data_IF_252474173019
#
_entry.id   IF_252474173019
#
_cell.length_a   1.000
_cell.length_b   1.000
_cell.length_c   1.000
_cell.angle_alpha   90.00
_cell.angle_beta   90.00
_cell.angle_gamma   90.00
#
_symmetry.space_group_name_H-M   'P 1'
#
loop_
_entity.id
_entity.type
_entity.pdbx_description
1 polymer ?
#
# COMPACT_ATOMS: atom_id res chain seq x y z
N UNK A 1 -32.03 -31.01 -76.57
CA UNK A 1 -31.45 -32.33 -75.10
C UNK A 1 -32.95 -31.92 -74.49
N UNK A 2 -34.30 -32.46 -74.55
CA UNK A 2 -35.45 -32.17 -74.42
C UNK A 2 -35.64 -32.42 -72.61
N UNK A 3 -36.07 -30.96 -72.22
CA UNK A 3 -36.64 -31.10 -70.77
C UNK A 3 -37.08 -32.26 -70.05
N UNK A 4 -37.91 -33.29 -70.95
CA UNK A 4 -38.64 -34.38 -70.10
C UNK A 4 -37.57 -35.45 -70.04
N UNK A 5 -36.24 -35.58 -70.45
CA UNK A 5 -35.06 -36.53 -69.97
C UNK A 5 -34.59 -35.82 -68.76
N UNK A 6 -34.87 -34.73 -68.08
CA UNK A 6 -33.92 -34.35 -67.34
C UNK A 6 -35.42 -34.64 -65.93
N UNK A 7 -36.06 -34.31 -66.16
CA UNK A 7 -37.16 -34.78 -64.78
C UNK A 7 -37.42 -36.80 -64.74
N UNK A 8 -36.59 -37.51 -65.84
CA UNK A 8 -36.94 -38.62 -65.53
C UNK A 8 -35.65 -39.12 -65.17
N UNK A 9 -34.57 -38.17 -64.82
CA UNK A 9 -33.26 -39.27 -64.50
C UNK A 9 -32.96 -39.27 -62.98
N UNK A 10 -33.24 -41.04 -63.03
CA UNK A 10 -33.40 -41.36 -61.26
C UNK A 10 -31.72 -41.26 -60.34
N UNK A 11 -30.86 -40.98 -61.44
CA UNK A 11 -29.27 -40.78 -60.73
C UNK A 11 -29.20 -40.08 -59.76
N UNK A 12 -29.92 -38.96 -59.53
CA UNK A 12 -29.70 -37.75 -58.73
C UNK A 12 -30.23 -37.82 -57.47
N UNK A 13 -29.23 -38.89 -56.54
CA UNK A 13 -29.44 -39.18 -54.94
C UNK A 13 -29.11 -37.41 -53.85
N UNK A 14 -28.69 -36.40 -54.88
CA UNK A 14 -28.35 -35.40 -54.57
C UNK A 14 -29.35 -34.66 -54.26
N UNK A 15 -30.12 -34.46 -54.43
CA UNK A 15 -31.61 -33.51 -53.99
C UNK A 15 -32.24 -33.99 -52.90
N UNK A 16 -32.53 -35.15 -52.60
CA UNK A 16 -33.31 -35.40 -51.74
C UNK A 16 -32.18 -35.48 -50.23
N UNK A 17 -30.94 -35.99 -50.26
CA UNK A 17 -30.19 -35.76 -49.30
C UNK A 17 -29.72 -34.02 -49.17
N UNK A 18 -29.61 -33.35 -50.29
CA UNK A 18 -29.73 -31.84 -50.03
C UNK A 18 -30.54 -31.44 -48.85
N UNK A 19 -31.95 -31.78 -49.51
CA UNK A 19 -32.76 -31.66 -48.84
C UNK A 19 -33.39 -31.84 -47.49
N UNK A 20 -32.56 -33.13 -47.06
CA UNK A 20 -32.59 -33.55 -45.78
C UNK A 20 -31.72 -32.75 -45.18
N UNK A 21 -30.60 -32.95 -45.37
CA UNK A 21 -29.78 -31.88 -45.02
C UNK A 21 -29.80 -30.36 -44.77
N UNK A 22 -30.53 -29.62 -45.31
CA UNK A 22 -30.53 -28.41 -45.86
C UNK A 22 -31.03 -27.68 -44.17
N UNK A 23 -32.47 -28.91 -43.59
CA UNK A 23 -33.52 -28.25 -42.67
C UNK A 23 -32.52 -28.69 -41.05
N UNK A 24 -31.54 -29.39 -41.01
CA UNK A 24 -31.00 -29.41 -39.68
C UNK A 24 -29.35 -28.21 -39.70
N UNK A 25 -28.76 -28.26 -41.07
CA UNK A 25 -28.18 -27.13 -41.30
C UNK A 25 -28.83 -25.77 -41.06
N UNK A 26 -29.72 -25.39 -41.64
CA UNK A 26 -30.17 -24.36 -41.30
C UNK A 26 -30.89 -23.88 -39.51
N UNK A 27 -31.23 -25.11 -39.06
CA UNK A 27 -31.89 -24.75 -37.43
C UNK A 27 -30.22 -24.66 -36.70
N UNK A 28 -28.94 -25.54 -37.19
CA UNK A 28 -27.90 -25.01 -36.57
C UNK A 28 -27.35 -23.59 -36.67
N UNK A 29 -27.76 -22.74 -37.81
CA UNK A 29 -27.31 -21.89 -38.33
C UNK A 29 -27.96 -20.67 -37.26
N UNK A 30 -29.54 -21.23 -37.45
CA UNK A 30 -30.56 -20.47 -36.25
C UNK A 30 -30.09 -20.38 -35.10
N UNK A 31 -30.21 -21.57 -34.46
CA UNK A 31 -29.82 -21.38 -33.29
C UNK A 31 -28.38 -20.95 -33.07
N UNK A 32 -27.09 -20.48 -33.85
CA UNK A 32 -26.04 -19.94 -33.83
C UNK A 32 -26.19 -18.42 -33.55
N UNK A 33 -27.28 -18.15 -34.50
CA UNK A 33 -27.77 -16.60 -34.45
C UNK A 33 -28.86 -16.08 -33.09
N UNK A 34 -29.10 -16.92 -33.18
CA UNK A 34 -30.41 -16.75 -31.58
C UNK A 34 -29.63 -16.55 -29.76
N UNK A 35 -28.33 -17.30 -30.67
CA UNK A 35 -27.20 -18.04 -29.07
C UNK A 35 -26.38 -16.19 -28.90
N UNK A 36 -25.94 -16.09 -30.67
CA UNK A 36 -25.32 -14.91 -30.61
C UNK A 36 -25.93 -13.52 -29.89
N UNK A 37 -27.04 -13.63 -30.47
CA UNK A 37 -27.76 -12.57 -29.84
C UNK A 37 -28.05 -12.48 -28.29
N UNK A 38 -28.40 -13.93 -27.61
CA UNK A 38 -28.67 -14.03 -26.34
C UNK A 38 -27.17 -13.86 -25.61
N UNK A 39 -26.16 -14.11 -26.18
CA UNK A 39 -24.58 -13.69 -25.50
C UNK A 39 -24.39 -12.21 -25.53
N UNK A 40 -24.70 -11.75 -26.86
CA UNK A 40 -24.39 -10.22 -26.95
C UNK A 40 -25.51 -9.29 -25.79
N UNK A 41 -27.09 -9.67 -25.27
CA UNK A 41 -27.44 -9.25 -24.76
C UNK A 41 -26.90 -9.49 -22.90
N UNK A 42 -26.87 -10.69 -22.63
CA UNK A 42 -25.78 -10.94 -21.48
C UNK A 42 -24.39 -10.19 -21.15
N UNK A 43 -23.98 -9.63 -22.04
CA UNK A 43 -22.65 -8.86 -22.31
C UNK A 43 -22.69 -7.18 -21.97
N UNK A 44 -23.77 -7.18 -23.11
CA UNK A 44 -24.44 -5.58 -22.60
C UNK A 44 -25.01 -5.74 -21.34
N UNK A 45 -25.73 -6.30 -20.22
CA UNK A 45 -26.14 -6.88 -19.23
C UNK A 45 -25.39 -6.97 -18.27
N UNK A 46 -24.12 -7.33 -18.31
CA UNK A 46 -23.24 -7.44 -17.43
C UNK A 46 -22.31 -6.12 -17.29
N UNK A 47 -22.01 -5.30 -18.86
CA UNK A 47 -21.40 -3.84 -18.68
C UNK A 47 -22.57 -2.73 -18.05
N UNK A 48 -23.39 -2.93 -18.12
CA UNK A 48 -24.76 -2.09 -17.62
C UNK A 48 -24.34 -2.23 -15.91
N UNK A 49 -24.75 -3.88 -15.59
CA UNK A 49 -24.32 -4.13 -14.21
C UNK A 49 -22.93 -3.57 -13.55
N UNK A 50 -21.95 -3.78 -14.11
CA UNK A 50 -20.88 -3.07 -13.53
C UNK A 50 -20.27 -1.89 -13.47
N UNK A 51 -21.10 -0.69 -13.94
CA UNK A 51 -21.22 0.64 -14.34
C UNK A 51 -22.13 1.15 -13.20
N UNK A 52 -23.18 0.06 -12.89
CA UNK A 52 -24.23 0.43 -12.34
C UNK A 52 -23.72 0.23 -10.72
N UNK A 53 -23.71 -1.18 -10.10
CA UNK A 53 -22.56 -1.28 -9.12
C UNK A 53 -21.88 -0.35 -8.65
N UNK A 54 -20.42 0.46 -9.98
CA UNK A 54 -19.55 1.05 -9.29
C UNK A 54 -20.20 2.91 -9.06
N UNK A 55 -21.12 3.21 -9.95
CA UNK A 55 -21.66 4.58 -9.33
C UNK A 55 -22.16 4.20 -7.93
N UNK A 56 -23.69 3.27 -7.57
CA UNK A 56 -23.65 3.27 -6.51
C UNK A 56 -22.73 2.96 -5.50
N UNK A 57 -21.73 2.18 -5.15
CA UNK A 57 -20.68 1.96 -4.19
C UNK A 57 -20.49 3.55 -3.73
N UNK A 58 -20.50 4.26 -4.08
CA UNK A 58 -20.04 5.69 -4.26
C UNK A 58 -21.34 6.22 -3.47
N UNK A 59 -22.36 6.47 -3.75
CA UNK A 59 -23.63 6.77 -3.39
C UNK A 59 -24.10 6.39 -1.72
N UNK A 60 -23.53 7.08 -0.83
CA UNK A 60 -23.79 6.48 0.64
C UNK A 60 -24.63 6.62 1.46
N UNK A 61 -25.91 7.77 0.45
CA UNK A 61 -27.50 8.15 0.96
C UNK A 61 -28.25 6.75 0.77
N UNK A 62 -27.70 6.61 -0.65
CA UNK A 62 -28.79 5.42 -0.91
C UNK A 62 -28.53 3.87 -0.70
N UNK A 63 -26.85 3.83 -0.27
CA UNK A 63 -27.22 2.66 0.93
C UNK A 63 -27.40 2.70 2.29
N UNK A 64 -27.54 4.06 3.09
CA UNK A 64 -27.78 3.79 4.16
C UNK A 64 -29.22 4.12 4.36
N UNK A 65 -30.20 4.43 3.30
CA UNK A 65 -31.16 4.48 2.95
C UNK A 65 -32.27 2.78 3.32
N UNK A 66 -31.35 2.17 2.77
CA UNK A 66 -31.79 0.79 2.09
C UNK A 66 -32.59 0.66 0.70
N UNK A 67 -32.22 2.20 -0.03
CA UNK A 67 -32.85 2.04 -1.47
C UNK A 67 -32.34 1.47 -2.33
N UNK A 68 -31.25 0.85 -2.13
CA UNK A 68 -30.28 0.41 -3.37
C UNK A 68 -30.94 -0.39 -4.36
N UNK A 69 -32.30 -0.92 -4.66
CA UNK A 69 -33.04 -1.73 -5.41
C UNK A 69 -33.55 -0.49 -6.32
N UNK A 70 -34.49 0.25 -5.70
CA UNK A 70 -34.78 1.14 -6.53
C UNK A 70 -33.84 2.20 -7.22
N UNK A 71 -32.83 2.83 -6.61
CA UNK A 71 -31.81 3.51 -7.35
C UNK A 71 -30.96 2.31 -8.54
N UNK A 72 -30.29 1.09 -8.23
CA UNK A 72 -29.72 0.33 -9.27
C UNK A 72 -30.80 0.12 -10.25
N UNK A 73 -31.84 -0.01 -10.00
CA UNK A 73 -33.13 0.01 -11.13
C UNK A 73 -33.17 1.43 -12.12
N UNK A 74 -33.38 2.38 -11.80
CA UNK A 74 -33.02 3.36 -12.40
C UNK A 74 -31.49 3.80 -12.96
N UNK A 75 -30.38 3.61 -12.71
CA UNK A 75 -29.36 3.76 -12.85
C UNK A 75 -29.03 2.79 -13.98
N UNK A 76 -29.67 1.27 -14.11
CA UNK A 76 -28.91 0.28 -14.81
C UNK A 76 -30.16 0.22 -16.04
N UNK A 77 -31.54 0.70 -15.54
CA UNK A 77 -32.07 1.38 -17.28
C UNK A 77 -31.24 2.18 -18.16
N UNK A 78 -31.09 3.39 -17.49
CA UNK A 78 -30.23 4.10 -17.94
C UNK A 78 -29.44 3.76 -18.95
N UNK A 79 -28.67 2.77 -18.51
CA UNK A 79 -27.13 2.22 -19.17
C UNK A 79 -27.55 0.93 -19.65
N UNK A 80 -28.58 0.40 -19.55
CA UNK A 80 -29.43 -0.96 -20.36
C UNK A 80 -30.12 -0.56 -21.29
N UNK A 81 -29.65 -0.67 -22.80
CA UNK A 81 -30.58 0.30 -24.16
C UNK A 81 -30.91 -1.27 -24.99
N UNK A 82 -31.42 -2.03 -24.63
CA UNK A 82 -31.80 -3.68 -25.05
C UNK A 82 -33.35 -4.30 -25.50
N UNK A 83 -33.97 -3.30 -26.37
CA UNK A 83 -35.03 -3.61 -26.26
C UNK A 83 -35.47 -5.28 -26.71
N UNK A 84 -34.27 -5.82 -27.21
CA UNK A 84 -35.11 -7.48 -27.81
C UNK A 84 -34.70 -8.18 -25.95
N UNK A 85 -34.92 -7.47 -24.89
CA UNK A 85 -34.61 -8.15 -24.05
C UNK A 85 -35.88 -8.17 -23.18
N UNK A 86 -36.57 -8.91 -23.02
CA UNK A 86 -37.54 -8.61 -21.92
C UNK A 86 -37.47 -9.16 -20.92
N UNK A 87 -38.43 -9.42 -19.61
CA UNK A 87 -39.02 -9.34 -18.22
C UNK A 87 -37.52 -9.23 -17.49
N UNK A 88 -37.15 -8.02 -17.69
CA UNK A 88 -36.04 -7.76 -17.34
C UNK A 88 -36.20 -7.33 -15.42
N UNK A 89 -35.38 -8.25 -14.37
CA UNK A 89 -35.52 -7.99 -13.66
C UNK A 89 -34.44 -7.72 -12.41
N UNK A 90 -34.58 -7.35 -11.61
CA UNK A 90 -32.47 -6.96 -11.05
C UNK A 90 -32.83 -7.09 -9.26
N UNK A 91 -32.21 -8.09 -8.82
CA UNK A 91 -31.88 -8.15 -7.74
C UNK A 91 -30.55 -7.64 -7.05
N UNK A 92 -30.94 -7.24 -5.78
CA UNK A 92 -29.61 -6.56 -5.09
C UNK A 92 -29.73 -6.96 -3.48
N UNK A 93 -28.34 -7.40 -2.95
CA UNK A 93 -27.43 -7.28 -1.91
C UNK A 93 -27.03 -6.65 -1.09
N UNK A 94 -26.97 -5.84 -0.08
CA UNK A 94 -26.25 -5.13 0.56
C UNK A 94 -25.49 -5.18 1.53
N UNK A 95 -24.61 -5.89 2.20
CA UNK A 95 -24.28 -5.86 3.40
C UNK A 95 -23.12 -5.16 3.95
N UNK A 96 -23.44 -4.86 5.39
CA UNK A 96 -22.16 -3.87 5.93
C UNK A 96 -20.86 -4.36 7.10
N UNK A 97 -21.38 -5.67 7.26
CA UNK A 97 -20.93 -6.17 8.62
C UNK A 97 -19.09 -6.07 8.86
N UNK A 98 -18.35 -6.34 7.70
CA UNK A 98 -16.73 -6.30 7.88
C UNK A 98 -16.96 -5.81 6.48
N UNK A 99 -17.23 -4.69 6.46
CA UNK A 99 -16.57 -3.99 5.25
C UNK A 99 -18.00 -3.88 4.35
N UNK A 100 -18.44 -3.29 3.18
CA UNK A 100 -19.28 -2.74 2.21
C UNK A 100 -18.92 -4.14 0.68
N UNK A 101 -20.01 -4.50 1.00
CA UNK A 101 -20.40 -5.42 0.02
C UNK A 101 -21.79 -4.94 -0.71
N UNK A 102 -21.65 -4.68 -2.11
CA UNK A 102 -22.91 -4.62 -3.37
C UNK A 102 -22.62 -5.91 -3.77
N UNK A 103 -24.27 -6.19 -4.15
CA UNK A 103 -24.14 -7.45 -5.53
C UNK A 103 -25.38 -7.48 -5.86
N UNK A 104 -25.27 -6.62 -7.30
CA UNK A 104 -26.65 -6.51 -7.93
C UNK A 104 -26.43 -7.88 -9.32
N UNK A 105 -27.63 -8.20 -9.23
CA UNK A 105 -28.00 -9.30 -10.19
C UNK A 105 -29.05 -8.88 -11.43
N UNK A 106 -28.97 -9.41 -12.61
CA UNK A 106 -29.85 -9.22 -13.80
C UNK A 106 -30.14 -9.99 -13.77
N UNK A 107 -31.16 -10.17 -14.54
CA UNK A 107 -31.95 -11.76 -15.36
C UNK A 107 -32.92 -10.82 -16.45
N UNK A 108 -32.94 -11.45 -17.45
CA UNK A 108 -34.04 -11.51 -18.24
C UNK A 108 -34.38 -12.30 -19.72
N UNK A 109 -34.97 -12.68 -20.38
CA UNK A 109 -35.19 -13.40 -21.55
C UNK A 109 -35.34 -12.36 -22.92
N UNK A 110 -34.51 -13.68 -24.01
CA UNK A 110 -34.32 -13.17 -25.02
C UNK A 110 -35.50 -13.95 -26.42
N UNK A 111 -36.01 -13.34 -26.67
CA UNK A 111 -37.02 -14.51 -27.57
C UNK A 111 -36.04 -15.00 -28.71
N UNK A 112 -36.15 -16.03 -29.28
CA UNK A 112 -35.77 -16.74 -30.29
C UNK A 112 -36.58 -16.60 -31.54
N UNK A 113 -35.81 -16.69 -32.65
CA UNK A 113 -36.35 -16.58 -33.79
C UNK A 113 -36.39 -17.75 -34.57
N UNK A 114 -34.98 -18.64 -34.60
CA UNK A 114 -34.95 -20.36 -34.87
C UNK A 114 -35.10 -21.10 -34.18
N UNK A 115 -34.66 -20.32 -33.19
CA UNK A 115 -34.49 -22.35 -31.85
C UNK A 115 -36.54 -21.66 -31.97
N UNK A 116 -37.35 -21.17 -31.54
CA UNK A 116 -38.73 -20.97 -30.96
C UNK A 116 -39.37 -22.52 -32.48
N UNK A 117 -38.91 -22.82 -33.52
CA UNK A 117 -39.05 -23.65 -34.16
C UNK A 117 -38.90 -24.80 -33.80
N UNK A 118 -37.68 -25.17 -33.04
CA UNK A 118 -37.38 -26.61 -32.55
C UNK A 118 -38.09 -26.59 -30.40
N UNK A 119 -38.72 -25.24 -30.26
CA UNK A 119 -39.50 -25.50 -28.87
C UNK A 119 -39.02 -24.74 -27.74
N UNK A 120 -37.70 -23.69 -28.62
CA UNK A 120 -37.22 -22.84 -27.61
C UNK A 120 -37.80 -21.87 -27.79
N UNK A 121 -38.67 -21.47 -27.49
CA UNK A 121 -39.11 -20.05 -27.65
C UNK A 121 -38.30 -18.32 -26.81
N UNK A 122 -37.91 -18.54 -25.99
CA UNK A 122 -37.21 -17.86 -25.50
C UNK A 122 -35.38 -18.54 -24.47
N UNK A 123 -34.56 -17.75 -25.11
CA UNK A 123 -33.44 -18.03 -23.88
C UNK A 123 -33.24 -16.97 -22.96
N UNK A 124 -33.47 -17.69 -21.36
CA UNK A 124 -32.67 -16.53 -20.09
C UNK A 124 -31.43 -15.86 -20.58
N UNK A 125 -31.47 -14.93 -20.00
CA UNK A 125 -29.83 -14.01 -19.70
C UNK A 125 -30.22 -13.65 -18.53
N UNK A 126 -28.43 -13.98 -17.66
CA UNK A 126 -28.39 -13.51 -16.21
C UNK A 126 -27.08 -13.08 -16.41
N UNK A 127 -26.75 -11.89 -15.27
CA UNK A 127 -25.34 -11.26 -15.21
C UNK A 127 -25.37 -11.05 -13.56
N UNK A 128 -24.55 -10.35 -13.33
CA UNK A 128 -24.16 -10.20 -11.59
C UNK A 128 -23.19 -9.61 -11.81
N UNK A 129 -22.68 -8.33 -10.80
CA UNK A 129 -21.73 -7.68 -10.63
C UNK A 129 -21.47 -7.20 -9.09
N UNK A 130 -20.35 -7.22 -8.59
CA UNK A 130 -20.38 -6.85 -7.16
C UNK A 130 -19.30 -5.84 -7.30
N UNK A 131 -19.43 -5.21 -5.91
CA UNK A 131 -18.39 -4.67 -5.34
C UNK A 131 -18.12 -4.30 -4.16
N UNK A 132 -16.49 -4.42 -3.88
CA UNK A 132 -16.29 -4.22 -1.91
C UNK A 132 -15.80 -3.10 -1.90
N UNK A 133 -16.05 -2.68 -0.90
CA UNK A 133 -15.28 -1.44 -0.10
C UNK A 133 -15.06 -1.50 1.09
N UNK A 134 -14.23 -0.90 1.92
CA UNK A 134 -14.12 -0.87 3.40
C UNK A 134 -13.68 -2.23 3.91
N UNK A 135 -13.61 -2.80 3.29
CA UNK A 135 -12.88 -4.37 4.08
C UNK A 135 -11.59 -4.49 4.54
N UNK A 136 -10.54 -3.68 3.47
CA UNK A 136 -9.25 -3.57 4.17
C UNK A 136 -9.09 -1.91 4.32
N UNK A 137 -8.37 -1.91 5.82
CA UNK A 137 -7.56 -1.06 6.40
C UNK A 137 -5.88 -0.74 5.91
N UNK A 138 -5.39 0.31 5.88
CA UNK A 138 -3.83 0.84 5.79
C UNK A 138 -3.39 1.11 7.07
N UNK A 139 -1.59 0.99 6.91
CA UNK A 139 -1.11 1.30 8.12
C UNK A 139 -0.12 1.88 7.17
N UNK A 140 0.90 2.73 7.17
CA UNK A 140 1.75 3.79 6.56
C UNK A 140 2.63 4.51 7.34
N UNK A 141 3.99 3.56 7.15
CA UNK A 141 5.55 4.52 7.98
C UNK A 141 5.83 5.63 6.79
N UNK A 142 5.49 6.37 7.35
CA UNK A 142 6.59 7.17 6.44
C UNK A 142 7.99 7.43 7.54
N UNK A 143 9.20 7.02 6.35
CA UNK A 143 10.16 6.80 7.04
C UNK A 143 11.28 7.72 6.09
N UNK A 144 11.39 8.81 7.03
CA UNK A 144 11.64 10.31 6.09
C UNK A 144 13.22 10.72 6.56
N UNK A 145 14.04 10.79 5.48
CA UNK A 145 15.40 10.92 5.59
C UNK A 145 15.27 12.23 6.17
N UNK A 146 15.81 12.61 7.29
CA UNK A 146 16.33 14.14 8.03
C UNK A 146 17.67 14.26 8.31
N UNK A 147 18.29 14.08 7.30
CA UNK A 147 19.76 13.66 7.52
C UNK A 147 20.70 15.12 6.70
N UNK A 148 21.12 15.47 6.99
CA UNK A 148 22.43 17.53 6.41
C UNK A 148 22.49 17.61 5.15
N UNK A 149 22.08 16.68 4.38
CA UNK A 149 21.49 16.85 3.10
C UNK A 149 20.76 17.57 2.47
N UNK A 150 19.40 17.21 3.76
CA UNK A 150 18.46 17.30 3.51
C UNK A 150 17.77 18.75 3.32
N UNK A 151 19.04 19.75 4.14
CA UNK A 151 19.36 20.95 4.12
C UNK A 151 19.54 21.81 3.13
N UNK A 152 19.73 21.30 2.03
CA UNK A 152 20.42 21.98 0.65
C UNK A 152 19.24 21.87 -0.24
N UNK A 153 19.51 22.56 -1.56
CA UNK A 153 18.24 22.83 -2.71
C UNK A 153 16.71 22.87 -1.80
N UNK A 154 16.40 23.21 -1.11
CA UNK A 154 15.22 23.36 -0.88
C UNK A 154 14.33 21.85 -0.36
N UNK A 155 15.03 20.80 -0.21
CA UNK A 155 14.52 19.46 -0.50
C UNK A 155 13.48 19.42 0.90
N UNK A 156 13.86 19.46 1.93
CA UNK A 156 13.21 19.70 3.24
C UNK A 156 12.18 20.43 3.51
N UNK A 157 11.74 21.73 3.00
CA UNK A 157 10.63 22.11 2.72
C UNK A 157 9.63 21.67 1.38
N UNK A 158 10.23 20.91 0.66
CA UNK A 158 9.96 19.89 -0.61
C UNK A 158 9.27 18.77 0.13
N UNK A 159 9.45 17.97 0.82
CA UNK A 159 9.41 16.64 1.63
C UNK A 159 8.67 17.11 2.83
N UNK A 160 8.51 18.78 3.72
CA UNK A 160 7.25 18.66 4.46
C UNK A 160 6.45 19.13 3.69
N UNK A 161 6.16 19.67 2.49
CA UNK A 161 4.81 19.68 1.80
C UNK A 161 4.18 18.61 1.26
N UNK A 162 5.09 17.95 0.71
CA UNK A 162 4.69 16.13 -0.21
C UNK A 162 4.20 15.47 0.82
N UNK A 163 4.61 15.54 2.49
CA UNK A 163 4.14 14.42 3.06
C UNK A 163 3.07 15.10 3.69
N UNK A 164 3.16 16.34 3.93
CA UNK A 164 1.35 16.88 4.29
C UNK A 164 0.59 16.73 3.26
N UNK A 165 0.95 16.50 1.97
CA UNK A 165 -0.32 16.47 0.88
C UNK A 165 -0.59 15.04 1.07
N UNK A 166 0.39 14.38 1.57
CA UNK A 166 -0.15 12.71 0.77
C UNK A 166 -0.61 12.48 2.56
N UNK A 167 -0.50 12.64 3.56
CA UNK A 167 -1.24 13.14 4.75
C UNK A 167 -3.11 13.44 4.67
N UNK A 168 -3.46 14.57 3.88
CA UNK A 168 -4.06 15.20 3.50
C UNK A 168 -5.28 14.18 2.58
N UNK A 169 -4.28 13.21 1.78
CA UNK A 169 -5.30 12.44 0.75
C UNK A 169 -5.10 11.51 2.06
N UNK A 170 -4.82 10.51 2.59
CA UNK A 170 -4.91 9.54 3.46
C UNK A 170 -6.38 9.84 4.29
N UNK A 171 -6.10 10.70 4.87
CA UNK A 171 -7.61 11.70 6.09
C UNK A 171 -8.48 11.90 5.17
N UNK A 172 -8.98 12.18 3.64
CA UNK A 172 -9.75 12.14 2.65
C UNK A 172 -10.42 11.38 2.57
N UNK A 173 -9.66 9.90 2.56
CA UNK A 173 -10.22 8.48 2.26
C UNK A 173 -10.62 7.85 3.73
N UNK A 174 -10.16 8.13 4.72
CA UNK A 174 -9.96 7.32 5.59
C UNK A 174 -11.65 7.62 6.49
N UNK A 175 -12.81 6.97 6.23
CA UNK A 175 -14.01 7.38 6.78
C UNK A 175 -14.57 6.75 8.35
N UNK A 176 -13.49 5.87 8.74
CA UNK A 176 -13.37 5.65 10.22
C UNK A 176 -12.23 5.90 10.78
N UNK A 177 -11.79 6.24 11.96
CA UNK A 177 -10.59 6.39 12.77
C UNK A 177 -9.40 5.41 12.46
N UNK A 178 -10.40 4.06 12.40
CA UNK A 178 -9.33 2.80 11.99
C UNK A 178 -8.97 2.35 10.52
N UNK A 179 -9.81 3.14 9.70
CA UNK A 179 -9.64 2.97 8.90
C UNK A 179 -7.56 3.03 8.16
N UNK A 180 -7.35 4.55 8.38
CA UNK A 180 -5.75 4.68 8.23
C UNK A 180 -5.26 4.86 8.92
N UNK A 181 -3.69 4.09 9.83
CA UNK A 181 -2.93 4.58 10.63
C UNK A 181 -2.17 4.90 9.86
N UNK A 182 -1.38 6.32 10.42
CA UNK A 182 -0.12 6.11 9.86
C UNK A 182 0.98 7.01 10.76
N UNK A 183 2.37 6.42 10.55
CA UNK A 183 3.65 6.95 11.67
C UNK A 183 4.62 7.42 10.63
N UNK A 184 5.33 8.09 11.47
CA UNK A 184 6.23 9.34 11.46
C UNK A 184 7.51 8.66 11.55
N UNK A 185 8.49 8.20 11.29
CA UNK A 185 9.84 8.30 11.99
C UNK A 185 10.99 8.83 10.85
N UNK A 186 11.24 10.10 11.40
CA UNK A 186 12.45 11.03 10.85
C UNK A 186 14.19 10.10 11.61
N UNK A 187 14.72 10.40 10.44
CA UNK A 187 15.97 9.25 10.83
C UNK A 187 17.16 10.46 10.15
N UNK A 188 18.10 9.49 10.49
CA UNK A 188 19.70 10.11 10.30
C UNK A 188 20.46 8.89 10.88
N UNK A 189 22.19 9.21 11.11
CA UNK A 189 22.73 8.00 11.74
C UNK A 189 21.91 7.11 12.78
N UNK A 190 20.97 8.03 13.68
CA UNK A 190 20.00 7.66 14.38
C UNK A 190 18.61 7.58 13.78
N UNK A 191 17.57 7.27 15.15
CA UNK A 191 16.39 7.49 15.52
C UNK A 191 16.11 7.56 16.79
N UNK A 192 15.23 8.94 17.03
CA UNK A 192 14.61 9.44 18.16
C UNK A 192 13.17 8.51 18.62
N UNK A 193 13.55 8.17 19.77
CA UNK A 193 12.79 6.77 20.11
C UNK A 193 11.66 7.62 21.32
N UNK A 194 12.39 8.54 21.59
CA UNK A 194 11.73 9.33 23.70
C UNK A 194 10.40 9.08 23.24
N UNK A 195 9.26 9.41 23.65
CA UNK A 195 8.55 10.17 24.01
C UNK A 195 8.03 10.34 25.46
N UNK A 196 8.07 11.46 25.65
CA UNK A 196 7.84 12.31 26.74
C UNK A 196 9.32 11.97 27.65
N UNK A 197 9.55 11.97 29.03
CA UNK A 197 10.24 11.83 30.07
C UNK A 197 11.35 10.26 30.49
N UNK A 198 9.95 9.22 30.59
CA UNK A 198 10.12 8.03 30.66
C UNK A 198 10.96 7.17 29.62
N UNK A 199 12.01 6.83 30.08
CA UNK A 199 13.21 5.88 29.72
C UNK A 199 12.72 4.45 29.48
N UNK A 200 12.21 4.17 28.33
CA UNK A 200 12.06 2.49 27.88
C UNK A 200 12.94 1.89 28.57
N UNK A 201 12.37 0.59 28.90
CA UNK A 201 13.24 -0.55 29.86
C UNK A 201 13.89 -1.62 28.72
N UNK A 202 13.80 -1.16 27.51
CA UNK A 202 14.37 -1.83 26.35
C UNK A 202 15.47 -1.22 25.63
N UNK A 203 15.81 0.05 26.34
CA UNK A 203 17.22 0.45 25.22
C UNK A 203 18.53 0.52 26.97
N UNK A 204 19.35 -0.24 26.10
CA UNK A 204 20.62 0.02 26.55
C UNK A 204 22.00 0.65 26.94
N UNK A 205 22.06 1.41 28.19
CA UNK A 205 22.65 2.22 28.33
C UNK A 205 23.90 2.02 28.45
N UNK A 206 24.86 0.58 28.28
CA UNK A 206 26.10 0.23 28.35
C UNK A 206 26.97 0.88 27.69
N UNK A 207 26.99 1.21 26.53
CA UNK A 207 27.82 1.75 25.74
C UNK A 207 27.56 3.33 26.42
N UNK A 208 26.46 4.03 26.39
CA UNK A 208 26.06 5.32 26.17
C UNK A 208 26.96 5.93 27.59
N UNK A 209 27.21 4.87 29.01
CA UNK A 209 27.64 5.20 30.07
C UNK A 209 29.11 5.22 29.97
N UNK A 210 29.68 4.89 28.86
CA UNK A 210 31.56 4.71 28.67
C UNK A 210 31.41 5.91 27.72
N UNK A 211 30.96 6.78 27.21
CA UNK A 211 31.27 7.83 26.39
C UNK A 211 30.50 9.27 27.11
N UNK A 212 29.63 8.64 28.17
CA UNK A 212 28.79 10.14 28.57
C UNK A 212 28.55 9.95 29.84
N UNK A 213 29.37 11.21 30.07
CA UNK A 213 29.97 11.26 32.05
C UNK A 213 30.97 11.82 31.97
N UNK A 214 31.77 12.31 33.33
CA UNK A 214 32.47 13.24 34.25
C UNK A 214 33.82 12.27 35.01
N UNK A 215 35.23 12.50 34.38
CA UNK A 215 36.61 12.17 34.77
C UNK A 215 36.67 13.05 36.18
N UNK A 216 37.41 12.31 37.19
CA UNK A 216 37.75 13.13 38.39
C UNK A 216 38.94 13.78 37.89
N UNK A 217 39.68 12.97 36.76
CA UNK A 217 40.68 14.15 36.18
C UNK A 217 40.21 14.62 34.96
N UNK A 218 39.76 15.90 34.95
CA UNK A 218 39.24 16.80 34.36
C UNK A 218 39.78 16.92 32.84
N UNK A 219 40.95 16.94 32.83
CA UNK A 219 41.78 16.47 31.17
C UNK A 219 41.04 15.23 30.27
N UNK A 220 40.43 14.42 31.09
CA UNK A 220 40.20 13.39 30.54
C UNK A 220 38.27 13.28 29.61
N UNK A 221 37.72 12.82 28.62
CA UNK A 221 36.84 13.09 28.41
C UNK A 221 36.15 11.88 27.88
N UNK A 222 37.11 10.91 28.05
CA UNK A 222 36.27 9.19 27.46
C UNK A 222 36.72 8.29 28.62
N UNK A 223 36.39 7.30 29.23
CA UNK A 223 35.89 6.51 30.05
C UNK A 223 37.73 5.61 30.27
N UNK A 224 37.88 5.40 28.87
CA UNK A 224 38.82 4.89 29.03
C UNK A 224 40.66 5.58 29.15
N UNK A 225 40.47 6.58 29.20
CA UNK A 225 42.06 7.43 29.36
C UNK A 225 41.70 8.12 30.22
N UNK A 226 40.24 8.39 31.13
CA UNK A 226 40.11 8.42 32.43
C UNK A 226 40.73 7.01 33.70
N UNK A 227 40.39 6.03 33.30
CA UNK A 227 40.54 4.88 34.21
C UNK A 227 42.14 4.25 33.74
N UNK A 228 42.47 4.59 32.62
CA UNK A 228 43.51 4.20 32.10
C UNK A 228 45.04 5.06 33.18
N UNK A 229 44.50 6.13 33.21
CA UNK A 229 45.10 7.38 34.19
C UNK A 229 45.03 6.93 35.78
N UNK A 230 43.95 6.52 35.98
CA UNK A 230 43.82 6.16 37.36
C UNK A 230 42.77 7.29 38.01
N UNK A 231 41.96 7.73 37.07
CA UNK A 231 41.10 8.56 37.11
C UNK A 231 39.74 7.72 37.44
N UNK A 232 38.82 7.93 38.47
CA UNK A 232 37.53 7.17 38.88
C UNK A 232 36.37 7.92 37.36
N UNK A 233 35.76 7.52 36.81
CA UNK A 233 34.80 7.76 35.61
C UNK A 233 33.61 7.47 35.97
N UNK A 234 32.78 8.71 35.62
CA UNK A 234 31.14 8.71 36.93
C UNK A 234 29.94 8.88 35.48
N UNK A 235 29.48 7.95 34.70
CA UNK A 235 28.67 7.85 34.00
C UNK A 235 27.57 9.34 33.94
N UNK A 236 26.94 9.99 33.17
CA UNK A 236 26.00 10.82 33.22
C UNK A 236 24.34 10.22 33.41
N UNK A 237 23.47 10.73 34.23
CA UNK A 237 22.42 10.90 34.83
C UNK A 237 21.38 10.37 33.36
N UNK A 238 20.92 9.08 33.40
CA UNK A 238 20.20 8.93 31.94
C UNK A 238 18.84 9.63 31.71
N UNK A 239 18.49 10.05 32.81
CA UNK A 239 17.92 11.45 32.48
C UNK A 239 18.40 12.32 31.46
N UNK A 240 19.67 12.77 31.20
CA UNK A 240 19.45 13.78 30.47
C UNK A 240 20.01 13.23 28.44
N UNK A 241 19.48 11.89 28.91
CA UNK A 241 19.90 10.80 26.96
C UNK A 241 18.93 12.02 26.17
N UNK A 242 19.41 12.03 24.90
CA UNK A 242 18.08 12.95 24.30
C UNK A 242 17.44 12.10 23.54
N UNK A 243 17.17 11.28 23.86
CA UNK A 243 16.35 10.01 23.43
C UNK A 243 16.48 9.13 21.56
N UNK A 244 18.05 9.27 21.30
CA UNK A 244 18.63 8.74 20.03
C UNK A 244 19.16 7.20 20.49
N UNK A 245 18.19 6.15 19.55
CA UNK A 245 19.41 5.01 19.48
C UNK A 245 19.77 4.70 18.37
N UNK A 246 21.09 3.86 18.18
CA UNK A 246 21.86 3.37 17.14
C UNK A 246 21.00 2.17 16.83
N UNK A 247 21.88 1.34 15.87
CA UNK A 247 21.74 -0.13 15.53
C UNK A 247 22.00 -1.20 16.62
N UNK A 248 21.06 -1.99 16.29
CA UNK A 248 21.06 -2.87 17.62
C UNK A 248 22.37 -3.87 17.05
N UNK A 249 23.31 -4.55 17.55
CA UNK A 249 24.43 -5.60 17.63
C UNK A 249 23.59 -6.92 16.37
N UNK A 250 24.85 -7.12 15.58
CA UNK A 250 24.71 -7.63 14.34
C UNK A 250 24.27 -9.38 14.55
N UNK A 251 23.25 -9.68 13.68
CA UNK A 251 22.26 -9.18 12.77
C UNK A 251 20.96 -8.83 13.23
N UNK A 252 20.49 -8.32 14.44
CA UNK A 252 19.64 -7.94 14.70
C UNK A 252 19.33 -6.25 14.42
N UNK A 253 19.97 -5.58 13.79
CA UNK A 253 20.37 -4.63 12.96
C UNK A 253 18.87 -4.34 11.92
N UNK A 254 19.07 -5.49 11.11
CA UNK A 254 18.18 -5.67 9.89
C UNK A 254 16.78 -6.40 10.08
N UNK A 255 16.13 -6.52 11.44
CA UNK A 255 14.70 -6.77 11.59
C UNK A 255 14.12 -6.26 13.10
N UNK A 256 13.12 -7.33 12.98
CA UNK A 256 11.78 -6.25 14.39
C UNK A 256 11.75 -7.20 15.28
N UNK A 257 12.90 -8.29 15.36
CA UNK A 257 12.92 -9.10 16.63
C UNK A 257 12.38 -8.07 18.17
N UNK A 258 11.41 -8.94 18.79
CA UNK A 258 10.52 -8.14 19.69
C UNK A 258 12.33 -7.81 21.10
N UNK A 259 12.68 -6.40 21.01
CA UNK A 259 14.08 -6.30 22.08
C UNK A 259 13.75 -6.99 23.25
N UNK A 260 14.95 -7.71 24.00
CA UNK A 260 14.86 -8.43 25.37
C UNK A 260 16.16 -7.55 25.97
N UNK A 261 16.97 -7.83 26.92
CA UNK A 261 18.07 -8.15 27.84
C UNK A 261 19.50 -8.62 26.76
N UNK A 262 18.38 -9.20 25.79
CA UNK A 262 19.73 -9.91 24.76
C UNK A 262 19.95 -9.19 23.63
N UNK A 263 18.84 -8.65 23.19
CA UNK A 263 19.23 -8.13 22.29
C UNK A 263 18.03 -6.68 21.92
N UNK A 264 18.85 -5.64 22.77
CA UNK A 264 18.20 -4.64 23.32
C UNK A 264 18.51 -3.02 22.32
N UNK A 265 18.51 -2.55 22.28
CA UNK A 265 18.35 -1.14 21.36
C UNK A 265 19.65 -0.18 22.44
N UNK A 266 20.72 -0.37 21.79
CA UNK A 266 21.87 1.08 22.56
C UNK A 266 21.74 2.34 22.87
N UNK A 267 21.63 3.41 23.55
CA UNK A 267 21.69 4.80 23.74
C UNK A 267 22.82 5.05 22.93
N UNK A 268 22.38 6.18 22.18
CA UNK A 268 23.49 6.89 22.12
C UNK A 268 22.99 8.33 22.36
N UNK A 269 24.39 9.41 22.59
CA UNK A 269 24.29 11.07 22.62
C UNK A 269 24.43 12.01 21.71
N UNK A 270 23.64 11.27 20.19
CA UNK A 270 24.35 12.15 19.13
C UNK A 270 23.89 13.11 19.11
N UNK A 271 24.82 14.78 18.94
CA UNK A 271 24.73 15.82 18.92
C UNK A 271 23.84 16.14 17.83
N UNK A 272 23.00 15.50 16.98
CA UNK A 272 22.01 15.70 15.59
C UNK A 272 20.78 14.49 15.52
N UNK A 273 20.84 14.20 17.26
CA UNK A 273 19.45 13.38 17.07
C UNK A 273 18.02 14.29 16.83
N UNK A 274 17.54 13.30 15.80
CA UNK A 274 16.49 13.55 14.97
C UNK A 274 15.21 13.79 15.98
N UNK A 275 14.18 14.65 15.27
CA UNK A 275 12.88 15.18 16.06
C UNK A 275 12.60 13.20 16.07
N UNK A 276 11.90 13.45 17.38
CA UNK A 276 11.07 11.96 17.91
C UNK A 276 10.30 11.46 17.44
N UNK A 277 10.22 9.81 17.12
CA UNK A 277 9.68 9.43 15.92
C UNK A 277 8.11 9.21 16.75
N UNK A 278 7.02 9.38 15.34
CA UNK A 278 5.62 9.27 15.71
C UNK A 278 5.10 8.01 15.52
N UNK A 279 4.82 7.03 16.75
CA UNK A 279 4.02 5.51 16.15
C UNK A 279 2.76 5.86 15.38
N UNK A 280 2.67 4.69 15.11
CA UNK A 280 1.08 4.71 14.44
C UNK A 280 -0.35 5.13 15.07
N UNK A 281 -0.56 6.34 14.09
CA UNK A 281 -2.09 6.86 15.03
C UNK A 281 -2.61 7.41 13.83
N UNK A 282 -3.56 8.22 14.00
CA UNK A 282 -4.62 8.56 13.43
C UNK A 282 -5.23 9.93 13.08
N UNK A 283 -4.37 10.63 14.33
CA UNK A 283 -4.49 11.71 14.94
C UNK A 283 -3.86 12.91 13.74
N UNK A 284 -4.48 13.56 12.93
CA UNK A 284 -4.08 13.90 11.64
C UNK A 284 -3.53 15.66 11.50
N UNK A 285 -3.76 16.19 12.45
CA UNK A 285 -2.89 17.27 13.01
C UNK A 285 -1.72 17.13 14.10
N UNK A 286 -2.04 15.61 14.60
CA UNK A 286 -0.29 15.72 15.29
C UNK A 286 0.65 15.01 14.12
N UNK A 287 0.33 14.40 13.14
CA UNK A 287 1.13 13.61 12.22
C UNK A 287 1.29 14.96 11.72
N UNK A 288 0.90 16.13 11.19
CA UNK A 288 1.44 17.07 10.42
C UNK A 288 2.31 18.05 11.02
N UNK A 289 2.14 18.40 12.36
CA UNK A 289 2.67 19.20 13.38
C UNK A 289 4.34 18.70 13.84
N UNK A 290 4.22 16.67 13.04
CA UNK A 290 5.43 16.26 13.39
C UNK A 290 6.35 16.48 11.83
N UNK A 291 5.39 16.45 10.92
CA UNK A 291 6.35 16.75 9.96
C UNK A 291 6.90 18.10 9.92
N UNK A 292 6.08 18.93 10.22
CA UNK A 292 6.46 20.57 10.37
C UNK A 292 8.06 20.46 10.97
N UNK A 293 8.01 19.96 12.43
CA UNK A 293 8.84 19.93 13.33
C UNK A 293 10.46 19.18 12.77
N UNK A 294 10.30 18.32 11.41
CA UNK A 294 11.71 17.97 11.37
C UNK A 294 12.50 19.15 11.07
N UNK A 295 13.98 19.01 11.05
CA UNK A 295 15.19 19.42 11.05
C UNK A 295 16.15 18.60 10.81
N UNK A 296 16.85 19.40 9.46
CA UNK A 296 17.66 18.17 8.82
C UNK A 296 19.13 18.24 9.51
N UNK A 297 19.61 16.95 9.83
CA UNK A 297 21.02 17.01 10.55
C UNK A 297 21.67 15.73 10.70
N UNK A 298 23.00 15.76 10.53
CA UNK A 298 23.40 14.22 10.92
C UNK A 298 24.20 13.43 9.34
N UNK A 299 24.35 12.19 9.50
CA UNK A 299 25.12 11.45 8.59
C UNK A 299 23.72 10.34 8.20
N UNK A 300 24.00 9.76 7.49
CA UNK A 300 22.66 9.26 6.61
C UNK A 300 22.99 7.54 7.19
N UNK A 301 21.75 6.97 7.55
CA UNK A 301 21.52 5.54 7.97
C UNK A 301 20.37 4.89 7.43
N UNK A 302 20.12 4.69 6.17
CA UNK A 302 18.93 4.20 6.03
C UNK A 302 18.33 2.88 6.21
N UNK A 303 19.74 2.08 6.58
CA UNK A 303 19.27 0.97 7.46
C UNK A 303 18.00 0.87 8.74
N UNK A 304 18.44 1.90 9.60
CA UNK A 304 17.99 2.02 10.84
C UNK A 304 16.65 2.46 10.46
N UNK A 305 16.61 3.40 9.86
CA UNK A 305 15.32 4.35 9.18
C UNK A 305 14.27 3.52 8.73
N UNK A 306 14.91 2.14 8.09
CA UNK A 306 13.52 1.22 7.60
C UNK A 306 13.07 0.15 8.23
N UNK A 307 14.30 -0.07 9.11
CA UNK A 307 13.84 -1.14 10.53
C UNK A 307 12.97 -0.51 11.36
N UNK A 308 13.13 0.86 11.63
CA UNK A 308 12.56 1.44 12.66
C UNK A 308 10.67 2.05 12.19
N UNK A 309 11.00 1.72 10.60
CA UNK A 309 9.42 2.17 9.90
C UNK A 309 8.80 0.60 10.14
N UNK A 310 9.64 -0.49 9.94
CA UNK A 310 9.00 -1.73 10.16
C UNK A 310 8.71 -2.22 11.19
N UNK A 311 9.37 -1.64 12.28
CA UNK A 311 8.48 -1.50 13.85
C UNK A 311 7.50 -1.04 14.30
N UNK A 312 7.28 0.39 13.40
CA UNK A 312 5.96 0.91 13.59
C UNK A 312 4.69 -0.17 13.22
N UNK A 313 5.15 -0.79 12.42
CA UNK A 313 4.07 -1.51 11.85
C UNK A 313 4.14 -3.16 12.57
N UNK A 314 4.79 -3.61 13.03
CA UNK A 314 4.99 -5.02 13.81
C UNK A 314 4.50 -4.72 15.04
N UNK A 315 3.49 -5.89 15.37
CA UNK A 315 2.97 -5.84 16.89
C UNK A 315 3.98 -6.16 17.70
N UNK A 316 3.48 -5.57 18.86
CA UNK A 316 4.73 -5.69 19.85
C UNK A 316 5.79 -4.94 20.17
N UNK A 317 6.63 -5.08 21.14
CA UNK A 317 7.60 -4.38 21.18
C UNK A 317 8.70 -3.95 20.40
N UNK A 318 9.08 -2.76 20.76
CA UNK A 318 9.01 -1.66 21.42
C UNK A 318 7.81 -1.11 21.35
N UNK A 319 7.36 -1.12 20.23
CA UNK A 319 6.23 -0.15 20.20
C UNK A 319 5.15 -1.33 20.13
N UNK A 320 3.62 -0.30 20.31
CA UNK A 320 2.82 -1.33 20.78
C UNK A 320 1.35 -0.86 19.82
N UNK A 321 1.38 -0.79 18.44
CA UNK A 321 0.50 -0.73 17.39
C UNK A 321 -0.68 -1.01 18.02
N UNK A 322 -1.91 -0.31 17.17
CA UNK A 322 -2.98 -1.13 17.44
C UNK A 322 -3.12 -2.62 16.78
N UNK A 323 -4.10 -3.28 17.93
CA UNK A 323 -4.00 -4.79 17.19
C UNK A 323 -4.87 -5.39 16.03
N UNK A 324 -4.52 -5.71 14.94
CA UNK A 324 -5.14 -6.30 13.70
C UNK A 324 -6.06 -6.57 14.14
N UNK A 325 -7.70 -6.38 13.63
CA UNK A 325 -8.91 -7.34 13.64
C UNK A 325 -8.78 -8.35 12.82
N UNK A 326 -9.17 -9.74 12.93
CA UNK A 326 -9.83 -10.80 11.55
C UNK A 326 -10.98 -10.54 10.34
N UNK A 327 -11.43 -9.58 11.36
CA UNK A 327 -12.46 -8.89 10.59
C UNK A 327 -12.40 -8.40 9.36
N UNK A 328 -10.78 -7.35 9.15
CA UNK A 328 -10.62 -6.73 7.65
C UNK A 328 -8.93 -7.02 7.68
N UNK A 329 -8.71 -7.15 5.88
CA UNK A 329 -7.07 -6.96 5.45
C UNK A 329 -6.84 -6.20 5.54
N UNK A 330 -5.61 -6.01 5.98
CA UNK A 330 -4.51 -4.88 6.18
C UNK A 330 -3.60 -4.84 5.27
N UNK A 331 -3.37 -4.09 4.97
CA UNK A 331 -2.17 -3.58 3.78
C UNK A 331 -1.09 -2.44 4.58
N UNK A 332 0.09 -3.03 5.05
CA UNK A 332 1.20 -2.52 5.48
C UNK A 332 2.07 -2.08 4.31
N UNK A 333 2.78 -0.73 4.51
CA UNK A 333 3.23 -0.24 4.17
C UNK A 333 4.38 0.92 4.67
N UNK A 334 5.28 0.84 3.53
CA UNK A 334 6.71 2.00 4.13
C UNK A 334 7.24 2.83 2.65
N UNK A 335 6.94 3.65 3.19
CA UNK A 335 7.13 4.85 2.09
C UNK A 335 8.74 5.48 2.77
N UNK A 336 10.15 4.37 2.04
CA UNK A 336 11.35 4.81 2.72
C UNK A 336 11.54 6.17 1.59
N UNK A 337 11.95 7.58 2.42
CA UNK A 337 12.27 8.31 1.05
C UNK A 337 14.04 8.91 1.79
N UNK A 338 14.93 9.44 1.22
CA UNK A 338 16.67 9.60 0.84
C UNK A 338 16.71 10.46 -0.32
N UNK A 339 17.85 11.60 0.58
CA UNK A 339 18.30 12.08 -0.36
C UNK A 339 20.01 12.08 -0.76
N UNK A 340 20.02 10.67 -0.30
CA UNK A 340 21.78 10.55 0.27
C UNK A 340 21.84 9.07 0.47
N UNK A 341 23.56 9.04 0.16
CA UNK A 341 24.10 8.04 0.47
C UNK A 341 24.25 7.35 1.53
N UNK A 342 24.05 6.13 1.74
CA UNK A 342 24.29 5.45 3.31
C UNK A 342 25.73 6.00 3.48
N UNK A 343 25.66 6.83 4.67
CA UNK A 343 27.50 7.43 5.67
C UNK A 343 27.98 7.16 6.51
N UNK A 344 26.99 6.09 7.27
CA UNK A 344 27.52 5.87 8.77
C UNK A 344 26.86 4.88 9.17
N UNK A 345 26.86 3.93 9.52
CA UNK A 345 26.02 3.39 10.94
C UNK A 345 27.01 3.15 12.39
N UNK A 346 26.20 2.28 12.97
CA UNK A 346 26.88 1.79 14.50
C UNK A 346 28.59 1.16 14.42
N UNK A 347 28.90 0.63 13.20
CA UNK A 347 30.15 0.18 13.01
C UNK A 347 31.11 0.65 11.91
N UNK A 348 30.52 1.36 10.99
CA UNK A 348 30.93 1.52 9.91
C UNK A 348 30.55 3.13 9.17
N UNK A 349 31.49 3.51 8.09
CA UNK A 349 31.41 4.46 7.35
C UNK A 349 31.58 6.34 8.42
N UNK A 350 31.94 6.83 7.46
CA UNK A 350 32.95 8.39 8.15
C UNK A 350 31.57 9.03 8.36
N UNK A 351 30.58 9.12 8.17
CA UNK A 351 29.54 9.98 8.50
C UNK A 351 29.21 11.44 6.66
N UNK A 352 30.05 10.73 5.62
CA UNK A 352 30.13 11.86 4.71
C UNK A 352 30.46 11.26 3.48
N UNK A 353 31.24 9.99 3.20
CA UNK A 353 31.46 9.16 1.89
C UNK A 353 30.59 8.12 1.65
N UNK A 354 29.78 7.56 0.82
CA UNK A 354 29.19 6.20 0.55
C UNK A 354 29.77 5.13 1.45
N UNK A 355 29.21 4.50 2.42
CA UNK A 355 30.17 2.96 2.91
C UNK A 355 28.87 2.28 2.49
N UNK A 356 29.77 1.11 1.68
CA UNK A 356 29.18 -0.24 0.89
C UNK A 356 28.63 -1.10 1.70
N UNK A 357 29.34 -1.03 3.26
CA UNK A 357 28.70 -1.81 4.44
C UNK A 357 27.95 -1.57 4.54
N UNK A 358 27.35 -0.39 4.67
CA UNK A 358 26.01 0.13 5.37
C UNK A 358 25.07 -0.45 4.19
N UNK A 359 25.49 0.17 2.75
CA UNK A 359 24.84 -0.42 1.66
C UNK A 359 24.11 -1.70 2.39
N UNK A 360 24.93 -2.50 2.16
CA UNK A 360 24.71 -4.15 2.49
C UNK A 360 23.87 -4.29 3.64
N UNK A 361 23.75 -3.75 4.80
CA UNK A 361 22.81 -3.83 5.59
C UNK A 361 21.39 -3.40 5.59
N UNK A 362 21.33 -2.38 4.50
CA UNK A 362 19.84 -1.59 4.04
C UNK A 362 19.72 -2.87 3.09
N UNK A 363 20.22 -3.78 2.38
CA UNK A 363 19.92 -4.75 1.35
C UNK A 363 18.83 -5.32 2.04
N UNK A 364 19.87 -6.01 3.41
CA UNK A 364 19.24 -7.12 3.91
C UNK A 364 18.20 -6.76 4.47
N UNK A 365 17.99 -5.58 4.75
CA UNK A 365 16.80 -4.91 6.06
C UNK A 365 15.61 -4.54 4.56
N UNK A 366 16.17 -4.40 3.43
CA UNK A 366 14.88 -4.38 2.12
C UNK A 366 14.24 -5.54 2.21
N UNK A 367 14.94 -6.64 2.03
CA UNK A 367 14.97 -8.50 1.77
C UNK A 367 13.83 -8.71 3.25
N UNK A 368 14.15 -8.32 4.33
CA UNK A 368 13.48 -8.92 5.61
C UNK A 368 12.07 -8.42 5.32
N UNK A 369 11.92 -7.08 5.00
CA UNK A 369 10.56 -6.46 5.09
C UNK A 369 9.81 -6.77 3.85
N UNK A 370 10.70 -6.92 3.07
CA UNK A 370 9.42 -7.87 1.85
C UNK A 370 9.12 -8.97 2.11
N UNK A 371 10.08 -9.65 2.86
CA UNK A 371 9.71 -11.16 2.87
C UNK A 371 8.30 -10.91 4.18
N UNK A 372 8.43 -9.74 4.94
CA UNK A 372 6.92 -10.06 5.91
C UNK A 372 6.07 -9.61 5.35
N UNK A 373 6.36 -9.25 3.84
CA UNK A 373 4.47 -9.01 2.95
C UNK A 373 4.01 -7.65 3.20
N UNK A 374 5.28 -6.57 3.56
CA UNK A 374 5.25 -5.18 3.78
C UNK A 374 5.37 -4.30 2.42
N UNK A 375 4.27 -3.78 1.82
CA UNK A 375 4.48 -2.79 0.69
C UNK A 375 6.20 -1.85 0.54
N UNK A 376 6.83 -2.03 -0.27
CA UNK A 376 7.91 -0.92 0.17
C UNK A 376 8.40 -0.02 -0.85
N UNK A 377 7.59 0.83 -0.62
CA UNK A 377 7.80 2.51 -1.91
C UNK A 377 9.34 2.68 -0.94
N UNK A 378 10.25 3.15 -2.32
CA UNK A 378 11.67 3.73 -2.43
C UNK A 378 11.10 5.21 -2.90
N UNK A 379 11.59 6.22 -2.74
CA UNK A 379 12.13 7.50 -3.34
C UNK A 379 13.29 8.10 -2.84
N UNK A 380 14.03 8.39 -4.11
CA UNK A 380 15.27 8.63 -4.40
C UNK A 380 14.99 10.37 -4.75
N UNK A 381 15.72 11.25 -4.08
CA UNK A 381 15.98 12.77 -4.04
C UNK A 381 17.64 12.84 -4.98
N UNK A 382 17.61 13.24 -5.89
CA UNK A 382 18.75 13.87 -6.26
C UNK A 382 20.34 12.91 -6.25
N UNK A 383 20.69 12.90 -5.28
CA UNK A 383 21.81 11.68 -4.41
C UNK A 383 21.41 11.10 -3.98
N UNK A 384 22.44 9.80 -4.04
CA UNK A 384 22.01 8.57 -3.02
C UNK A 384 22.71 7.06 -4.29
N UNK A 385 22.43 5.76 -3.52
CA UNK A 385 22.92 4.66 -4.31
C UNK A 385 21.07 4.26 -4.96
N UNK A 386 21.15 4.42 -6.44
CA UNK A 386 19.97 4.39 -7.18
C UNK A 386 19.53 2.33 -7.07
N UNK A 387 20.51 2.32 -7.77
CA UNK A 387 20.76 0.73 -7.62
C UNK A 387 20.38 0.22 -6.50
N UNK A 388 20.67 0.31 -5.17
CA UNK A 388 20.21 -0.06 -3.96
C UNK A 388 18.88 0.33 -3.85
N UNK A 389 18.07 1.48 -4.06
CA UNK A 389 16.77 1.61 -3.90
C UNK A 389 15.88 1.24 -4.67
N UNK A 390 16.33 1.26 -5.87
CA UNK A 390 15.33 0.30 -6.50
C UNK A 390 15.20 -1.06 -6.41
N UNK A 391 16.25 -2.02 -6.25
CA UNK A 391 16.49 -3.39 -5.66
C UNK A 391 15.68 -3.61 -4.52
N UNK A 392 15.43 -2.26 -3.79
CA UNK A 392 14.78 -2.62 -1.91
C UNK A 392 13.33 -2.41 -2.37
N UNK A 393 12.57 -1.49 -3.32
CA UNK A 393 11.75 -1.14 -3.79
C UNK A 393 10.59 -2.48 -3.78
N UNK A 394 9.43 -2.87 -3.40
CA UNK A 394 8.97 -4.20 -3.77
C UNK A 394 8.52 -5.19 -5.04
N UNK A 395 8.31 -3.73 -6.07
CA UNK A 395 8.56 -3.39 -7.28
C UNK A 395 9.01 -2.55 -8.31
N UNK A 396 9.25 -2.17 -9.88
CA UNK A 396 9.19 -1.32 -10.22
C UNK A 396 8.55 -0.03 -10.08
N UNK A 397 7.22 0.00 -9.69
CA UNK A 397 6.13 0.92 -9.99
C UNK A 397 6.14 1.32 -8.45
N UNK A 398 7.17 1.00 -7.52
CA UNK A 398 7.27 1.69 -5.94
C UNK A 398 8.60 2.41 -6.30
N UNK A 399 9.22 2.33 -7.27
CA UNK A 399 10.60 2.88 -7.21
C UNK A 399 10.57 4.32 -7.52
N UNK A 400 10.74 5.38 -7.09
CA UNK A 400 10.63 6.49 -7.76
C UNK A 400 12.34 7.44 -7.44
N UNK A 401 12.76 7.99 -8.51
CA UNK A 401 13.25 8.56 -8.44
C UNK A 401 13.48 9.96 -9.19
N UNK A 402 13.74 11.28 -8.42
CA UNK A 402 13.68 12.42 -8.64
C UNK A 402 14.91 13.13 -8.88
N UNK A 403 15.01 13.98 -9.91
CA UNK A 403 16.23 14.48 -10.36
C UNK A 403 16.76 15.99 -9.38
N UNK A 404 14.81 16.60 -8.91
CA UNK A 404 14.48 17.73 -8.26
C UNK A 404 13.98 17.93 -7.53
N UNK A 405 14.09 18.21 -6.29
CA UNK A 405 13.52 18.56 -5.12
C UNK A 405 12.16 19.30 -5.12
N UNK A 406 11.25 19.88 -6.30
CA UNK A 406 9.74 20.21 -6.43
C UNK A 406 8.93 18.53 -7.29
N UNK A 407 9.45 17.37 -7.50
CA UNK A 407 9.57 16.62 -8.07
C UNK A 407 8.63 15.89 -7.24
N UNK A 408 9.07 16.03 -5.46
CA UNK A 408 8.77 15.29 -4.54
C UNK A 408 7.22 15.41 -4.27
N UNK A 409 6.46 16.35 -4.61
CA UNK A 409 4.97 17.01 -4.12
C UNK A 409 4.49 16.12 -5.33
N UNK A 410 4.60 16.04 -6.87
CA UNK A 410 4.07 15.16 -7.42
C UNK A 410 4.22 13.86 -7.26
N UNK A 411 5.44 13.15 -6.90
CA UNK A 411 5.86 11.67 -6.55
C UNK A 411 4.79 11.33 -4.96
N UNK A 412 4.74 12.31 -4.14
CA UNK A 412 3.28 12.23 -3.16
C UNK A 412 2.18 11.81 -3.42
N UNK A 413 1.97 12.70 -3.98
CA UNK A 413 0.34 13.00 -4.83
C UNK A 413 0.24 11.28 -5.28
N UNK A 414 1.05 10.85 -6.52
CA UNK A 414 0.93 10.26 -7.20
C UNK A 414 0.69 8.77 -6.12
N UNK A 415 1.68 8.77 -5.15
CA UNK A 415 1.76 7.19 -4.18
C UNK A 415 0.02 7.41 -3.46
N UNK A 416 -0.01 8.93 -2.98
CA UNK A 416 -1.15 8.69 -1.77
C UNK A 416 -2.44 8.18 -2.82
N UNK A 417 -2.17 8.51 -4.35
CA UNK A 417 -3.12 7.92 -5.45
C UNK A 417 -3.31 6.74 -5.47
N UNK A 418 -1.81 5.84 -5.22
CA UNK A 418 -1.67 4.21 -5.73
C UNK A 418 -1.82 3.97 -4.08
N UNK A 419 -1.96 4.16 -3.02
CA UNK A 419 -2.84 3.92 -1.61
C UNK A 419 -3.68 4.10 -1.24
N UNK A 420 -4.77 5.01 -1.16
CA UNK A 420 -6.20 4.97 -2.05
C UNK A 420 -6.68 4.24 -2.82
N UNK A 421 -6.08 3.65 -3.67
CA UNK A 421 -6.77 2.75 -4.39
C UNK A 421 -6.31 1.43 -3.81
N UNK A 422 -5.18 1.05 -3.09
CA UNK A 422 -5.43 0.02 -2.48
C UNK A 422 -6.77 -0.34 -1.02
N UNK A 423 -6.29 1.18 -0.53
CA UNK A 423 -7.91 0.97 0.19
C UNK A 423 -9.47 0.49 -0.17
N UNK A 424 -9.50 1.26 -1.70
CA UNK A 424 -10.42 1.30 -2.10
C UNK A 424 -11.13 -0.13 -3.01
N UNK A 425 -9.58 -0.76 -2.90
CA UNK A 425 -9.60 -1.69 -4.44
C UNK A 425 -10.07 -3.46 -3.37
N UNK A 426 -10.93 -3.90 -3.64
CA UNK A 426 -11.07 -5.18 -3.75
C UNK A 426 -12.45 -5.69 -4.33
#
# INVERSE_FOLDING_TARGET
>A
MSLRRFIRDRRASVVPLFALSIVPLTGLVGAAVDYSRAAAARSAMQAALDSTVLALSRDKDTLASGAVTAQATTLFNALFNRPDVANVALTTSYTSSKGSTLVIGGTGTVKTVFMSVLGFAELPVAASATAVWGNTRLRVALVLDNTGSMASSGKMDALKTASKNLINQLEAVAKAPEDVYVSIVPYSKDVNVKTGTTIPTWVDFSIWDTLNGTCTKSSYTKQSSCVSNGGKWTPAAHSTWNGCVMDRDQNWDVGVTAPDSSVPFPAEQYGYCTTAMLPLTNDWATLRAKIDAMTPNGSTNNTIGLVWGWQTLTAGAPLSPPAKSADYEYQDVIVLLTDGLNTQNRWNGNGSSQSTAVDARTEKACTNVKAAGITLYTVLVMDGNATLLKNCATDSSRYFYLTAANQLVTTFDEIGTQLTKLHLSK
#
